data_IF_357289496891
#
_entry.id   IF_357289496891
#
_cell.length_a   1.000
_cell.length_b   1.000
_cell.length_c   1.000
_cell.angle_alpha   90.00
_cell.angle_beta   90.00
_cell.angle_gamma   90.00
#
_symmetry.space_group_name_H-M   'P 1'
#
loop_
_entity.id
_entity.type
_entity.pdbx_description
1 polymer ?
#
# COMPACT_ATOMS: atom_id res chain seq x y z
N UNK A 1 37.77 0.23 -13.15
CA UNK A 1 37.54 -0.65 -11.86
C UNK A 1 36.77 -1.98 -12.56
N UNK A 2 37.01 -2.58 -13.63
CA UNK A 2 36.85 -4.28 -13.69
C UNK A 2 38.07 -5.05 -13.28
N UNK A 3 37.68 -5.92 -12.28
CA UNK A 3 38.64 -6.61 -11.89
C UNK A 3 39.28 -5.98 -10.80
N UNK A 4 38.93 -5.13 -9.84
CA UNK A 4 39.70 -4.45 -8.82
C UNK A 4 38.70 -4.46 -7.83
N UNK A 5 39.20 -4.58 -6.69
CA UNK A 5 38.28 -3.64 -5.46
C UNK A 5 37.34 -3.05 -5.61
N UNK A 6 36.28 -2.13 -5.47
CA UNK A 6 35.50 -0.97 -5.19
C UNK A 6 35.63 -0.31 -4.18
N UNK A 7 36.06 0.48 -3.67
CA UNK A 7 36.04 0.99 -2.24
C UNK A 7 34.85 1.44 -2.19
N UNK A 8 34.14 0.77 -1.37
CA UNK A 8 32.58 1.27 -1.04
C UNK A 8 32.56 2.11 0.31
N UNK A 9 31.80 3.44 0.10
CA UNK A 9 32.18 4.40 1.45
C UNK A 9 30.71 4.29 1.80
N UNK A 10 30.64 4.13 3.29
CA UNK A 10 29.09 4.38 3.89
C UNK A 10 28.33 5.65 3.16
N UNK A 11 28.83 6.30 2.45
CA UNK A 11 27.97 7.38 2.09
C UNK A 11 27.12 6.96 0.39
N UNK A 12 28.36 6.31 -0.24
CA UNK A 12 27.68 5.60 -1.13
C UNK A 12 26.68 4.23 -0.79
N UNK A 13 26.59 3.89 0.15
CA UNK A 13 25.64 3.24 0.79
C UNK A 13 24.55 3.29 1.31
N UNK A 14 24.86 4.60 1.90
CA UNK A 14 23.23 5.44 2.30
C UNK A 14 22.65 5.36 1.75
N UNK A 15 23.18 6.55 0.34
CA UNK A 15 22.78 6.85 -1.05
C UNK A 15 22.03 5.67 -1.80
N UNK A 16 22.72 4.36 -1.36
CA UNK A 16 21.91 3.64 -2.52
C UNK A 16 21.26 3.00 -2.26
N UNK A 17 20.79 2.77 -0.53
CA UNK A 17 19.21 2.60 0.32
C UNK A 17 18.81 3.65 0.09
N UNK A 18 18.83 4.58 0.32
CA UNK A 18 17.73 5.91 0.05
C UNK A 18 16.87 5.74 -0.95
N UNK A 19 17.88 5.35 -2.21
CA UNK A 19 17.30 5.50 -3.71
C UNK A 19 16.35 4.45 -4.03
N UNK A 20 16.70 2.81 -3.08
CA UNK A 20 16.41 1.46 -3.11
C UNK A 20 14.88 1.98 -2.82
N UNK A 21 14.74 1.97 -1.58
CA UNK A 21 13.77 2.09 -0.97
C UNK A 21 12.99 3.09 -1.02
N UNK A 22 13.17 3.91 -2.09
CA UNK A 22 12.30 5.14 -2.53
C UNK A 22 11.63 4.12 -3.66
N UNK A 23 12.63 4.12 -4.55
CA UNK A 23 11.69 3.45 -5.91
C UNK A 23 11.02 2.32 -5.44
N UNK A 24 11.23 1.29 -4.35
CA UNK A 24 10.51 0.83 -4.23
C UNK A 24 9.30 0.96 -3.25
N UNK A 25 8.90 2.22 -2.65
CA UNK A 25 7.80 2.88 -2.39
C UNK A 25 7.59 2.20 -0.83
N UNK A 26 8.51 1.69 0.02
CA UNK A 26 8.32 1.11 1.05
C UNK A 26 8.66 2.46 2.67
N UNK A 27 9.48 3.67 2.06
CA UNK A 27 9.45 4.30 2.71
C UNK A 27 9.07 5.84 2.29
N UNK A 28 7.90 6.63 3.17
CA UNK A 28 7.97 7.75 2.63
C UNK A 28 8.99 8.48 2.62
N UNK A 29 9.46 10.26 2.22
CA UNK A 29 10.20 11.43 2.37
C UNK A 29 10.37 11.48 3.41
N UNK A 30 9.23 11.64 4.09
CA UNK A 30 9.66 11.93 5.63
C UNK A 30 10.37 11.14 6.64
N UNK A 31 9.86 9.66 6.40
CA UNK A 31 10.38 8.40 6.95
C UNK A 31 11.67 7.95 6.96
N UNK A 32 12.49 8.65 5.51
CA UNK A 32 13.26 8.33 5.52
C UNK A 32 14.46 9.50 5.22
N UNK A 33 13.64 10.99 5.74
CA UNK A 33 14.33 12.06 6.49
C UNK A 33 15.05 11.85 8.07
N UNK A 34 14.10 11.18 8.43
CA UNK A 34 14.44 10.46 10.29
C UNK A 34 15.11 9.35 10.14
N UNK A 35 15.19 8.88 8.80
CA UNK A 35 16.11 7.70 9.33
C UNK A 35 17.47 7.79 8.96
N UNK A 36 17.71 8.78 8.04
CA UNK A 36 19.18 9.39 7.15
C UNK A 36 19.47 10.63 8.25
N UNK A 37 18.64 11.00 9.58
CA UNK A 37 19.10 12.53 10.31
C UNK A 37 19.33 13.10 9.50
N UNK A 38 18.46 13.66 8.25
CA UNK A 38 18.75 15.14 7.31
C UNK A 38 17.75 16.02 8.18
N UNK A 39 18.74 17.55 8.22
CA UNK A 39 17.86 18.19 8.25
C UNK A 39 17.05 18.94 7.68
N UNK A 40 17.40 18.64 6.71
CA UNK A 40 16.37 19.43 5.58
C UNK A 40 15.45 18.11 4.70
N UNK A 41 14.63 18.87 3.81
CA UNK A 41 13.48 17.42 3.44
C UNK A 41 14.18 17.28 1.84
N UNK A 42 14.76 18.97 1.12
CA UNK A 42 15.71 18.57 -0.20
C UNK A 42 16.70 17.58 0.08
N UNK A 43 17.03 17.48 0.97
CA UNK A 43 18.37 16.86 1.11
C UNK A 43 18.33 15.27 0.90
N UNK A 44 17.40 15.02 1.65
CA UNK A 44 16.40 13.51 1.42
C UNK A 44 15.87 13.38 0.09
N UNK A 45 15.52 14.50 -0.75
CA UNK A 45 14.86 13.90 -1.90
C UNK A 45 16.01 14.19 -2.99
N UNK A 46 17.27 14.96 -2.73
CA UNK A 46 18.55 14.69 -3.59
C UNK A 46 18.95 13.73 -3.27
N UNK A 47 18.91 12.93 -2.00
CA UNK A 47 19.89 11.26 -1.83
C UNK A 47 18.89 10.82 -2.77
N UNK A 48 17.26 10.46 -2.66
CA UNK A 48 16.64 9.65 -3.39
C UNK A 48 16.35 10.08 -4.98
N UNK A 49 16.47 10.40 -5.26
CA UNK A 49 16.23 11.51 -7.05
C UNK A 49 17.20 10.46 -7.45
N UNK A 50 18.12 9.76 -6.85
CA UNK A 50 18.91 8.60 -7.83
C UNK A 50 19.21 9.48 -9.00
N UNK A 51 21.13 9.25 -9.33
CA UNK A 51 21.70 9.55 -10.33
C UNK A 51 21.22 9.91 -11.62
N UNK A 52 20.22 10.49 -12.05
CA UNK A 52 19.86 11.25 -13.70
C UNK A 52 20.41 12.19 -13.82
N UNK A 53 21.72 12.43 -14.04
CA UNK A 53 22.91 13.37 -14.23
C UNK A 53 23.16 13.12 -15.89
N UNK A 54 22.86 14.06 -16.61
CA UNK A 54 23.04 14.91 -17.80
C UNK A 54 23.88 13.94 -18.94
N UNK A 55 22.68 12.74 -19.31
CA UNK A 55 22.84 12.31 -20.74
C UNK A 55 22.03 12.19 -21.42
N UNK A 56 21.67 12.25 -22.61
CA UNK A 56 20.02 12.22 -23.33
C UNK A 56 20.03 10.98 -23.73
N UNK A 57 21.19 9.99 -23.54
CA UNK A 57 20.65 8.31 -23.56
C UNK A 57 19.98 8.08 -21.87
N UNK A 58 20.75 8.39 -21.08
CA UNK A 58 20.16 7.97 -19.52
C UNK A 58 19.02 8.83 -19.28
N UNK A 59 18.26 9.67 -20.08
CA UNK A 59 17.08 10.65 -20.25
C UNK A 59 16.01 9.67 -20.73
N UNK A 60 16.56 9.08 -22.18
CA UNK A 60 15.27 8.22 -22.74
C UNK A 60 15.70 6.90 -22.35
N UNK A 61 16.62 6.46 -21.57
CA UNK A 61 16.38 4.88 -21.06
C UNK A 61 15.77 5.22 -19.48
N UNK A 62 15.58 6.30 -18.75
CA UNK A 62 15.09 6.28 -17.67
C UNK A 62 13.33 6.73 -18.31
N UNK A 63 12.97 7.59 -19.22
CA UNK A 63 11.78 7.76 -19.34
C UNK A 63 11.39 6.45 -19.83
N UNK A 64 11.92 5.33 -21.03
CA UNK A 64 11.18 4.44 -21.27
C UNK A 64 11.16 3.44 -20.15
N UNK A 65 11.84 3.29 -18.85
CA UNK A 65 11.59 2.70 -18.05
C UNK A 65 11.06 3.38 -17.11
N UNK A 66 10.63 4.52 -16.89
CA UNK A 66 9.85 5.42 -16.06
C UNK A 66 7.87 4.78 -16.83
N UNK A 67 7.95 4.37 -18.30
CA UNK A 67 6.96 4.13 -18.88
C UNK A 67 6.69 2.84 -18.52
N UNK A 68 7.55 1.64 -18.78
CA UNK A 68 7.05 0.11 -18.26
C UNK A 68 7.12 -0.02 -16.84
N UNK A 69 7.59 0.75 -15.65
CA UNK A 69 7.04 1.08 -14.56
C UNK A 69 5.28 1.19 -14.50
N UNK A 70 5.15 2.50 -15.16
CA UNK A 70 3.88 2.95 -15.13
C UNK A 70 2.73 1.99 -15.71
N UNK A 71 3.31 0.99 -16.72
CA UNK A 71 2.65 0.04 -17.37
C UNK A 71 2.34 -1.23 -16.47
N UNK A 72 3.15 -1.64 -15.93
CA UNK A 72 3.22 -2.31 -14.91
C UNK A 72 2.68 -2.16 -13.52
N UNK A 73 2.68 -1.13 -13.15
CA UNK A 73 1.62 -0.73 -11.94
C UNK A 73 0.38 -1.07 -12.58
N UNK A 74 0.26 -0.09 -13.92
CA UNK A 74 -1.29 -0.70 -14.21
C UNK A 74 -2.19 -1.79 -14.08
N UNK A 75 -1.43 -2.64 -14.72
CA UNK A 75 -1.45 -3.80 -15.09
C UNK A 75 -1.57 -4.63 -14.16
N UNK A 76 -0.45 -4.19 -12.56
CA UNK A 76 -1.08 -5.00 -11.53
C UNK A 76 -2.37 -4.49 -10.68
N UNK A 77 -2.83 -3.31 -11.11
CA UNK A 77 -4.05 -2.52 -10.77
C UNK A 77 -5.51 -3.26 -11.34
N UNK A 78 -4.88 -3.60 -12.54
CA UNK A 78 -6.06 -4.34 -13.27
C UNK A 78 -6.20 -6.03 -13.01
N UNK A 79 -4.95 -6.42 -12.85
CA UNK A 79 -4.67 -7.88 -12.00
C UNK A 79 -5.45 -8.35 -10.89
N UNK A 80 -5.48 -7.00 -9.58
CA UNK A 80 -6.09 -6.96 -8.10
C UNK A 80 -7.58 -6.53 -8.61
N UNK A 81 -8.11 -6.12 -9.63
CA UNK A 81 -9.47 -5.35 -9.98
C UNK A 81 -10.02 -6.99 -10.12
N UNK A 82 -9.63 -7.77 -11.10
CA UNK A 82 -10.09 -8.81 -12.01
C UNK A 82 -9.91 -10.28 -11.06
N UNK A 83 -9.13 -9.79 -10.11
CA UNK A 83 -9.11 -10.86 -8.74
C UNK A 83 -10.53 -10.68 -8.00
N UNK A 84 -10.29 -9.60 -7.44
CA UNK A 84 -11.75 -8.85 -6.43
C UNK A 84 -13.09 -9.07 -7.82
N UNK A 85 -12.85 -8.36 -8.70
CA UNK A 85 -13.90 -9.28 -9.26
C UNK A 85 -14.79 -10.47 -9.82
N UNK A 86 -13.84 -11.42 -9.77
CA UNK A 86 -14.16 -12.79 -9.97
C UNK A 86 -14.16 -13.62 -8.73
N UNK A 87 -13.56 -12.78 -7.58
CA UNK A 87 -13.12 -13.64 -6.48
C UNK A 87 -14.50 -13.43 -5.32
N UNK A 88 -14.77 -14.45 -4.61
CA UNK A 88 -15.38 -14.86 -3.61
C UNK A 88 -15.48 -14.07 -1.88
N UNK A 89 -16.78 -14.13 -1.49
CA UNK A 89 -16.41 -14.08 0.30
C UNK A 89 -15.56 -12.55 0.29
N UNK A 90 -15.97 -11.52 -0.36
CA UNK A 90 -15.03 -10.41 -0.36
C UNK A 90 -15.14 -9.66 1.26
N UNK A 91 -14.40 -9.24 2.19
CA UNK A 91 -14.18 -8.36 2.84
C UNK A 91 -14.67 -6.89 2.52
N UNK A 92 -15.50 -6.02 3.59
CA UNK A 92 -15.61 -4.97 3.49
C UNK A 92 -16.61 -4.22 2.53
N UNK A 93 -17.06 -2.85 2.88
CA UNK A 93 -18.39 -2.19 1.76
C UNK A 93 -18.22 -2.36 0.46
N UNK A 94 -16.67 -1.91 0.09
CA UNK A 94 -16.36 -2.37 -1.57
C UNK A 94 -16.24 -3.31 -2.08
N UNK A 95 -15.89 -5.21 -1.09
CA UNK A 95 -16.39 -5.71 -1.55
C UNK A 95 -17.63 -6.44 -1.40
N UNK A 96 -18.09 -5.87 -0.60
CA UNK A 96 -19.88 -6.47 -0.72
C UNK A 96 -20.72 -5.91 -2.04
N UNK A 97 -19.96 -4.83 -2.53
CA UNK A 97 -20.58 -3.82 -3.41
C UNK A 97 -20.25 -4.94 -5.18
N UNK A 98 -18.96 -4.81 -4.64
CA UNK A 98 -18.33 -5.83 -6.39
C UNK A 98 -19.17 -7.17 -5.90
N UNK A 99 -19.43 -7.92 -5.30
CA UNK A 99 -19.98 -9.45 -5.05
C UNK A 99 -21.79 -8.87 -5.43
N UNK A 100 -22.67 -7.78 -4.98
CA UNK A 100 -23.63 -7.60 -5.76
C UNK A 100 -23.77 -7.69 -6.97
N UNK A 101 -23.02 -7.44 -8.02
CA UNK A 101 -23.01 -7.32 -9.21
C UNK A 101 -22.21 -8.73 -9.84
N UNK A 102 -22.23 -9.75 -9.34
CA UNK A 102 -21.66 -10.65 -9.43
C UNK A 102 -22.84 -11.39 -10.74
N UNK A 103 -24.03 -11.60 -10.85
CA UNK A 103 -25.00 -12.06 -11.24
C UNK A 103 -25.93 -10.82 -12.37
N UNK A 104 -25.11 -9.72 -12.03
CA UNK A 104 -25.63 -8.67 -13.29
C UNK A 104 -24.65 -8.80 -14.69
N UNK A 105 -25.50 -8.29 -15.66
CA UNK A 105 -24.98 -7.96 -17.05
C UNK A 105 -23.44 -7.59 -16.58
N UNK A 106 -22.35 -8.20 -17.66
CA UNK A 106 -20.61 -7.59 -18.11
C UNK A 106 -20.98 -6.12 -17.79
N UNK A 107 -21.88 -5.19 -18.75
CA UNK A 107 -21.92 -3.87 -18.74
C UNK A 107 -22.42 -3.37 -17.34
N UNK A 108 -22.92 -4.04 -16.22
CA UNK A 108 -23.20 -3.37 -14.85
C UNK A 108 -22.30 -3.77 -14.24
N UNK A 109 -20.98 -4.31 -14.51
CA UNK A 109 -20.14 -4.96 -13.57
C UNK A 109 -19.18 -3.54 -13.23
N UNK A 110 -18.09 -3.69 -12.02
CA UNK A 110 -17.71 -2.61 -12.19
C UNK A 110 -15.68 -2.43 -13.13
N UNK A 111 -15.55 -3.82 -13.06
CA UNK A 111 -14.64 -4.18 -13.86
C UNK A 111 -15.13 -5.31 -14.61
N UNK A 112 -15.10 -4.68 -15.98
CA UNK A 112 -16.08 -5.50 -17.24
C UNK A 112 -15.15 -6.70 -17.85
N UNK A 113 -13.77 -5.90 -17.64
CA UNK A 113 -12.27 -6.72 -18.67
C UNK A 113 -11.15 -6.02 -17.92
N UNK A 114 -10.08 -6.89 -18.28
CA UNK A 114 -8.97 -6.52 -17.90
C UNK A 114 -8.54 -5.25 -18.34
N UNK A 115 -8.93 -5.02 -19.38
CA UNK A 115 -8.15 -4.06 -20.34
C UNK A 115 -9.41 -2.86 -19.95
N UNK A 116 -10.33 -2.74 -19.64
CA UNK A 116 -11.29 -1.83 -19.08
C UNK A 116 -11.00 -1.56 -17.70
N UNK A 117 -10.80 -2.46 -16.71
CA UNK A 117 -9.69 -2.28 -15.91
C UNK A 117 -8.64 -1.16 -15.85
N UNK A 118 -7.58 -1.71 -16.37
CA UNK A 118 -6.25 -0.90 -16.82
C UNK A 118 -6.99 0.32 -17.06
N UNK A 119 -7.76 0.85 -18.42
CA UNK A 119 -8.08 2.05 -18.50
C UNK A 119 -8.52 3.30 -17.44
N UNK A 120 -9.71 2.17 -16.68
CA UNK A 120 -9.92 2.80 -15.33
C UNK A 120 -8.62 3.02 -14.49
N UNK A 121 -7.98 2.18 -14.29
CA UNK A 121 -6.55 2.61 -13.35
C UNK A 121 -5.50 3.64 -14.38
N UNK A 122 -5.63 3.81 -15.40
CA UNK A 122 -4.95 5.08 -16.03
C UNK A 122 -5.76 6.48 -15.88
N UNK A 123 -7.06 6.81 -15.97
CA UNK A 123 -7.52 7.54 -15.91
C UNK A 123 -7.58 8.07 -14.14
N UNK A 124 -6.73 7.49 -13.07
CA UNK A 124 -6.29 7.98 -11.59
C UNK A 124 -7.69 7.63 -11.05
N UNK A 125 -9.05 7.46 -11.55
CA UNK A 125 -10.11 7.27 -11.07
C UNK A 125 -10.61 5.73 -10.01
N UNK A 126 -9.95 4.93 -10.35
CA UNK A 126 -10.48 3.73 -9.49
C UNK A 126 -8.87 2.63 -9.45
N UNK A 127 -7.37 3.19 -9.75
CA UNK A 127 -6.47 2.63 -9.16
C UNK A 127 -6.33 1.93 -7.89
N UNK A 128 -6.72 0.26 -7.92
CA UNK A 128 -6.93 -0.37 -6.88
C UNK A 128 -5.15 -0.21 -6.03
N UNK A 129 -5.09 0.59 -4.75
CA UNK A 129 -3.89 0.21 -4.18
C UNK A 129 -4.00 -0.65 -2.80
N UNK A 130 -3.03 -1.17 -2.59
CA UNK A 130 -2.66 -1.79 -1.29
C UNK A 130 -2.41 -0.86 0.16
N UNK A 131 -2.93 -0.76 0.96
CA UNK A 131 -3.25 -0.36 2.52
C UNK A 131 -1.86 -0.97 2.87
N UNK A 132 -1.20 -2.03 2.60
CA UNK A 132 -0.39 -2.55 3.13
C UNK A 132 -0.29 -3.41 4.36
N UNK A 133 -1.87 -3.67 4.87
CA UNK A 133 -2.17 -4.54 5.77
C UNK A 133 -3.12 -5.60 5.24
N UNK A 134 -2.84 -5.79 4.50
CA UNK A 134 -3.78 -7.20 3.78
C UNK A 134 -5.17 -6.82 2.66
N UNK A 135 -5.34 -5.21 2.95
CA UNK A 135 -6.40 -4.30 2.48
C UNK A 135 -6.29 -3.53 1.60
N UNK A 136 -7.63 -3.24 0.59
CA UNK A 136 -7.16 -2.52 -0.45
C UNK A 136 -8.19 -1.67 -0.73
N UNK A 137 -7.38 -0.17 -1.06
CA UNK A 137 -8.60 0.91 -1.75
C UNK A 137 -8.92 0.91 -3.20
N UNK A 138 -9.91 0.86 -3.63
CA UNK A 138 -10.42 1.09 -4.64
C UNK A 138 -10.86 2.30 -5.29
N UNK A 139 -10.45 3.02 -4.45
CA UNK A 139 -10.37 4.82 -4.95
C UNK A 139 -9.14 5.80 -5.16
N UNK A 140 -7.92 4.84 -4.98
CA UNK A 140 -6.65 5.37 -5.55
C UNK A 140 -6.33 6.28 -4.77
N UNK A 141 -5.41 7.55 -4.87
CA UNK A 141 -5.40 8.50 -4.98
C UNK A 141 -6.72 10.11 -4.57
N UNK A 142 -7.36 9.66 -5.05
CA UNK A 142 -8.50 10.18 -4.74
C UNK A 142 -9.43 10.65 -3.04
N UNK A 143 -9.02 9.69 -2.85
CA UNK A 143 -9.50 9.59 -1.18
C UNK A 143 -8.93 10.91 -0.53
N UNK A 144 -10.35 12.01 0.24
CA UNK A 144 -10.45 12.64 0.85
C UNK A 144 -9.26 12.77 2.31
N UNK A 145 -9.29 11.66 2.83
CA UNK A 145 -8.99 10.75 4.17
C UNK A 145 -7.22 10.65 4.02
N UNK A 146 -6.86 10.76 2.64
CA UNK A 146 -5.48 10.46 2.31
C UNK A 146 -4.67 9.58 3.49
N UNK A 147 -4.81 9.31 4.16
CA UNK A 147 -3.80 8.47 5.43
C UNK A 147 -4.01 6.98 5.14
N UNK A 148 -3.12 6.99 4.42
CA UNK A 148 -2.88 5.35 3.27
C UNK A 148 -2.36 4.36 4.39
N UNK A 149 -1.99 4.78 5.78
CA UNK A 149 -1.77 4.00 6.93
C UNK A 149 -2.10 3.46 8.15
N UNK A 150 -3.45 4.01 8.06
CA UNK A 150 -4.18 4.06 9.59
C UNK A 150 -5.44 3.37 9.41
N UNK A 151 -6.28 2.05 9.77
CA UNK A 151 -7.36 1.38 9.57
C UNK A 151 -8.34 2.08 10.30
N UNK A 152 -8.16 3.13 11.35
CA UNK A 152 -9.08 3.81 11.95
C UNK A 152 -9.65 4.66 10.52
N UNK A 153 -9.29 5.00 9.41
CA UNK A 153 -9.92 5.69 8.34
C UNK A 153 -9.88 4.98 7.22
N UNK A 154 -9.37 3.69 7.12
CA UNK A 154 -9.53 2.78 6.31
C UNK A 154 -10.64 1.57 6.27
N UNK A 155 -11.84 1.69 7.72
CA UNK A 155 -12.34 0.73 8.18
C UNK A 155 -13.69 -0.18 7.02
N UNK A 156 -13.66 -1.01 7.31
CA UNK A 156 -14.64 -2.16 6.22
C UNK A 156 -16.05 -1.38 6.06
N UNK A 157 -16.34 -0.09 6.64
CA UNK A 157 -17.47 0.34 6.50
C UNK A 157 -17.08 1.67 5.38
N UNK A 158 -16.03 1.58 4.79
CA UNK A 158 -15.83 2.71 3.47
C UNK A 158 -15.93 1.49 2.13
N UNK A 159 -16.85 2.41 1.80
CA UNK A 159 -17.41 2.22 0.76
C UNK A 159 -16.13 1.78 -0.49
N UNK A 160 -14.77 1.71 -0.50
CA UNK A 160 -13.69 1.58 -1.19
C UNK A 160 -12.97 0.58 -0.92
N UNK A 161 -13.46 0.23 0.50
CA UNK A 161 -12.75 -0.96 1.14
C UNK A 161 -12.58 -2.30 1.13
N UNK A 162 -11.47 -2.81 0.34
CA UNK A 162 -12.08 -4.19 -0.13
C UNK A 162 -10.49 -5.59 -0.03
N UNK A 163 -10.92 -6.06 1.16
CA UNK A 163 -10.31 -7.44 0.97
C UNK A 163 -10.32 -9.08 0.99
N UNK A 164 -9.56 -9.49 0.58
CA UNK A 164 -9.72 -11.28 0.25
C UNK A 164 -9.43 -12.12 1.40
N UNK A 165 -9.81 -12.94 1.20
CA UNK A 165 -8.92 -14.40 2.53
C UNK A 165 -7.76 -14.66 1.95
N UNK A 166 -6.90 -14.24 1.69
CA UNK A 166 -5.83 -14.21 1.35
C UNK A 166 -4.93 -13.34 2.06
N UNK A 167 -5.35 -12.60 2.65
CA UNK A 167 -5.11 -11.36 4.07
C UNK A 167 -5.07 -12.16 5.48
N UNK A 168 -5.83 -12.86 5.49
CA UNK A 168 -5.70 -14.07 6.78
C UNK A 168 -4.62 -13.63 7.47
N UNK A 169 -3.35 -14.07 6.96
CA UNK A 169 -1.87 -14.52 7.40
C UNK A 169 -2.11 -13.12 8.43
N UNK A 170 -1.76 -12.18 7.18
CA UNK A 170 -1.06 -10.86 7.77
C UNK A 170 -2.21 -10.02 9.19
N UNK A 171 -3.27 -10.45 8.93
CA UNK A 171 -4.36 -9.97 9.84
C UNK A 171 -4.23 -10.49 11.19
N UNK A 172 -4.32 -12.09 11.26
CA UNK A 172 -3.77 -12.96 12.39
C UNK A 172 -2.31 -11.94 13.09
N UNK A 173 -1.28 -12.18 12.13
CA UNK A 173 -0.43 -11.12 12.73
C UNK A 173 -0.05 -10.25 13.43
N UNK A 174 -1.24 -9.13 12.77
CA UNK A 174 -1.40 -7.75 13.29
C UNK A 174 -2.21 -8.06 14.75
N UNK A 175 -3.71 -8.62 14.29
CA UNK A 175 -4.10 -8.87 15.62
C UNK A 175 -3.34 -9.16 16.89
N UNK A 176 -2.75 -10.13 17.06
CA UNK A 176 -1.40 -10.31 18.01
C UNK A 176 -0.75 -9.18 18.33
N UNK A 177 -0.13 -8.73 17.29
CA UNK A 177 1.09 -7.36 17.47
C UNK A 177 0.17 -6.60 18.11
N UNK A 178 -0.94 -6.02 17.95
CA UNK A 178 -1.80 -4.72 18.15
C UNK A 178 -2.72 -5.15 19.56
N UNK A 179 -3.09 -6.33 20.20
CA UNK A 179 -3.46 -7.03 21.53
C UNK A 179 -2.44 -6.78 22.36
N UNK A 180 -1.11 -7.06 21.66
CA UNK A 180 0.34 -6.64 22.68
C UNK A 180 0.73 -5.59 23.18
N UNK A 181 0.65 -4.54 21.84
CA UNK A 181 0.90 -3.00 22.27
C UNK A 181 -0.11 -2.29 23.14
N UNK A 182 -1.91 -3.02 22.64
CA UNK A 182 -2.83 -2.69 23.72
C UNK A 182 -2.10 -2.82 24.89
N UNK A 183 -2.46 -3.94 25.53
CA UNK A 183 -1.67 -4.32 27.04
C UNK A 183 -0.99 -3.28 27.05
N UNK A 184 0.36 -3.44 26.69
CA UNK A 184 1.31 -2.61 27.01
C UNK A 184 0.90 -0.89 27.39
N UNK A 185 0.64 -0.76 26.65
CA UNK A 185 0.26 0.56 26.31
C UNK A 185 -0.46 1.10 27.46
N UNK A 186 -1.68 0.44 28.10
CA UNK A 186 -2.37 0.17 29.48
C UNK A 186 -1.70 0.18 30.23
N UNK A 187 -0.70 -1.10 30.71
CA UNK A 187 0.30 -1.07 31.61
C UNK A 187 1.13 0.22 31.64
N UNK A 188 1.46 0.85 30.63
CA UNK A 188 2.45 2.09 30.60
C UNK A 188 1.63 3.42 30.98
N UNK A 189 0.73 3.90 31.14
CA UNK A 189 -0.01 4.59 31.49
C UNK A 189 0.36 5.54 30.16
N UNK A 190 -0.18 5.12 28.96
CA UNK A 190 0.38 5.98 27.66
C UNK A 190 -1.22 6.70 27.65
N UNK A 191 -0.50 8.31 27.06
CA UNK A 191 -2.28 8.72 26.53
C UNK A 191 -2.93 8.05 25.86
N UNK A 192 -4.32 8.35 26.44
CA UNK A 192 -6.04 7.94 25.70
C UNK A 192 -5.97 7.84 24.42
N UNK A 193 -5.27 8.94 23.59
CA UNK A 193 -5.54 8.98 22.02
C UNK A 193 -4.46 7.31 21.60
N UNK A 194 -3.34 7.61 22.37
CA UNK A 194 -2.66 6.33 22.21
C UNK A 194 -3.60 4.86 21.90
N UNK A 195 -3.79 4.80 23.18
CA UNK A 195 -5.23 3.87 23.63
C UNK A 195 -5.99 3.67 22.87
N UNK A 196 -6.76 4.13 22.39
CA UNK A 196 -8.23 4.49 21.26
C UNK A 196 -7.27 4.01 20.14
N UNK A 197 -6.24 4.51 19.72
CA UNK A 197 -6.00 4.27 18.17
C UNK A 197 -5.36 2.67 18.03
N UNK A 198 -5.16 2.18 19.17
CA UNK A 198 -4.42 0.72 18.72
C UNK A 198 -5.86 0.23 19.16
N UNK A 199 -6.97 0.45 20.14
CA UNK A 199 -8.42 0.03 19.72
C UNK A 199 -9.21 -0.16 18.43
N UNK A 200 -8.86 0.78 17.88
CA UNK A 200 -9.71 0.94 16.32
C UNK A 200 -9.03 0.16 15.15
N UNK A 201 -8.24 -0.10 15.34
CA UNK A 201 -6.79 -0.90 14.40
C UNK A 201 -7.10 -2.46 15.29
N UNK A 202 -7.05 -2.81 16.31
CA UNK A 202 -7.07 -4.05 16.71
C UNK A 202 -8.88 -4.48 16.31
N UNK A 203 -9.90 -3.54 16.53
CA UNK A 203 -11.39 -4.14 15.75
C UNK A 203 -11.31 -4.14 14.63
N UNK A 204 -10.46 -3.26 13.66
CA UNK A 204 -10.46 -3.49 12.37
C UNK A 204 -9.68 -4.90 11.95
N UNK A 205 -9.09 -5.43 12.60
CA UNK A 205 -8.28 -6.70 12.34
C UNK A 205 -9.68 -7.77 13.15
N UNK A 206 -10.36 -7.55 14.23
CA UNK A 206 -10.76 -8.22 14.72
C UNK A 206 -12.11 -8.71 14.10
N UNK A 207 -13.05 -7.78 13.23
CA UNK A 207 -13.82 -7.47 12.40
C UNK A 207 -13.66 -8.60 10.99
N UNK A 208 -12.56 -8.31 10.08
CA UNK A 208 -11.83 -8.97 9.01
C UNK A 208 -11.72 -10.84 9.56
N UNK A 209 -11.54 -11.13 10.67
CA UNK A 209 -11.15 -12.34 11.09
C UNK A 209 -12.29 -13.24 11.27
N UNK A 210 -13.50 -12.01 12.48
CA UNK A 210 -14.72 -12.84 12.30
C UNK A 210 -15.48 -12.90 11.35
N UNK A 211 -15.36 -12.31 10.17
CA UNK A 211 -15.80 -11.90 9.08
C UNK A 211 -15.13 -13.64 8.10
N UNK A 212 -14.31 -14.14 8.53
CA UNK A 212 -14.11 -15.33 7.88
C UNK A 212 -14.28 -16.42 8.92
N UNK A 213 -14.95 -16.64 9.97
CA UNK A 213 -14.81 -17.51 11.11
C UNK A 213 -13.51 -18.05 11.83
N UNK A 214 -12.45 -17.08 11.74
CA UNK A 214 -11.04 -17.66 11.87
C UNK A 214 -10.84 -17.64 13.34
N UNK A 215 -10.42 -18.66 14.06
CA UNK A 215 -9.79 -18.34 15.15
C UNK A 215 -8.56 -17.66 15.60
N UNK A 216 -8.74 -16.54 16.33
CA UNK A 216 -7.80 -15.65 16.88
C UNK A 216 -7.58 -15.73 18.46
N UNK A 217 -8.34 -16.76 18.81
CA UNK A 217 -7.41 -16.42 20.52
C UNK A 217 -6.54 -17.58 20.90
#
# INVERSE_FOLDING_TARGET
YIGGKWPITSHQYRRSIAVHVRRLELVTSNQLLVQLKHIAKSVTEWYSDGFISNSKTIAKLADSFAKELENADLERSATIAMQFQNGSNLFGKGGRNIEKQKNKPIKSKTYQSFEHAKSLAKRKKSKIMSLGNGMYCMNGLDCEYKSITQAANCNPDCENMIADKNSIPIWQKRYEKYRALLKQAKDSNQPTASIEFLRLELETYKQALDFYEVDYE
#
